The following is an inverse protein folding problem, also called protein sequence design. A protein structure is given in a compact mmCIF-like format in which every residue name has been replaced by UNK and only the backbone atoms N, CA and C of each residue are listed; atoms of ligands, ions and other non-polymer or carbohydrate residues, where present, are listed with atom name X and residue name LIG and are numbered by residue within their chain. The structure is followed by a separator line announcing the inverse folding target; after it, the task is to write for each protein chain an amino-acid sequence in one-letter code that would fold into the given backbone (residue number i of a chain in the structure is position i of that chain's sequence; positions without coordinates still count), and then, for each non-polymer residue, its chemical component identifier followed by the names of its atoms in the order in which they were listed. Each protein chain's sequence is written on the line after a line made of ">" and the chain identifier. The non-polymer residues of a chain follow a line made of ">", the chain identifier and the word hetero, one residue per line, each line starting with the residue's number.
data_IF_238603748988
#
_entry.id   IF_238603748988
#
_cell.length_a   1.000
_cell.length_b   1.000
_cell.length_c   1.000
_cell.angle_alpha   90.00
_cell.angle_beta   90.00
_cell.angle_gamma   90.00
#
_symmetry.space_group_name_H-M   'P 1'
#
loop_
_entity.id
_entity.type
_entity.pdbx_description
1 polymer ?
#
# COMPACT_ATOMS: atom_id res chain seq x y z
N UNK A 1 -79.27 -12.39 10.66
CA UNK A 1 -78.62 -12.43 9.34
C UNK A 1 -77.01 -12.90 9.50
N UNK A 2 -76.92 -14.06 9.38
CA UNK A 2 -74.91 -14.10 9.64
C UNK A 2 -74.21 -14.33 8.67
N UNK A 3 -73.73 -13.81 7.72
CA UNK A 3 -72.69 -14.21 6.86
C UNK A 3 -71.75 -15.00 7.01
N UNK A 4 -71.25 -16.03 6.50
CA UNK A 4 -70.40 -16.95 7.56
C UNK A 4 -69.51 -16.77 6.06
N UNK A 5 -68.84 -15.96 6.45
CA UNK A 5 -67.18 -15.77 5.67
C UNK A 5 -66.19 -16.82 5.40
N UNK A 6 -66.38 -17.56 4.43
CA UNK A 6 -65.93 -18.65 3.67
C UNK A 6 -64.56 -18.06 3.23
N UNK A 7 -63.60 -18.31 4.04
CA UNK A 7 -62.36 -18.38 3.50
C UNK A 7 -61.69 -19.07 2.26
N UNK A 8 -61.41 -18.04 1.04
CA UNK A 8 -60.72 -18.66 0.15
C UNK A 8 -59.36 -19.48 0.40
N UNK A 9 -59.45 -20.76 0.54
CA UNK A 9 -58.62 -21.76 0.70
C UNK A 9 -57.24 -21.61 -0.20
N UNK A 10 -57.35 -20.93 -1.40
CA UNK A 10 -56.11 -21.08 -2.08
C UNK A 10 -54.84 -19.79 -1.28
N UNK A 11 -55.70 -18.98 -1.13
CA UNK A 11 -54.95 -17.72 -0.08
C UNK A 11 -54.33 -18.35 1.24
N UNK A 12 -54.89 -19.14 1.95
CA UNK A 12 -54.07 -20.22 2.62
C UNK A 12 -52.71 -20.96 2.49
N UNK A 13 -52.82 -21.05 0.99
CA UNK A 13 -51.46 -21.87 0.34
C UNK A 13 -50.66 -21.32 0.27
N UNK A 14 -50.97 -20.27 -0.59
CA UNK A 14 -49.60 -18.93 -0.84
C UNK A 14 -49.08 -18.09 0.87
N UNK A 15 -49.96 -18.16 1.74
CA UNK A 15 -49.44 -17.52 3.04
C UNK A 15 -48.44 -18.51 3.87
N UNK A 16 -48.93 -20.10 3.54
CA UNK A 16 -48.04 -20.99 4.18
C UNK A 16 -46.51 -21.27 3.24
N UNK A 17 -47.02 -20.91 1.81
CA UNK A 17 -45.45 -20.81 0.90
C UNK A 17 -44.58 -19.61 0.96
N UNK A 18 -45.05 -18.68 1.45
CA UNK A 18 -44.51 -17.72 1.92
C UNK A 18 -44.31 -17.64 3.39
N UNK A 19 -44.27 -18.01 4.19
CA UNK A 19 -43.80 -17.89 5.77
C UNK A 19 -42.77 -19.39 5.18
N UNK A 20 -43.11 -20.36 4.82
CA UNK A 20 -41.80 -21.39 4.80
C UNK A 20 -40.76 -20.79 4.10
N UNK A 21 -40.47 -19.76 2.67
CA UNK A 21 -39.15 -18.92 2.37
C UNK A 21 -38.88 -17.93 3.29
N UNK A 22 -39.34 -17.27 3.67
CA UNK A 22 -38.92 -16.69 4.77
C UNK A 22 -38.19 -17.13 5.76
N UNK A 23 -38.62 -18.16 6.75
CA UNK A 23 -38.16 -19.22 7.56
C UNK A 23 -36.64 -19.48 6.79
N UNK A 24 -36.82 -19.78 6.03
CA UNK A 24 -35.76 -20.37 4.58
C UNK A 24 -34.26 -19.69 4.62
N UNK A 25 -34.97 -18.14 4.22
CA UNK A 25 -33.76 -16.99 4.10
C UNK A 25 -33.89 -15.93 5.38
N UNK A 26 -34.53 -16.33 6.62
CA UNK A 26 -33.86 -15.87 7.65
C UNK A 26 -32.63 -16.97 7.95
N UNK A 27 -32.86 -18.36 8.18
CA UNK A 27 -32.30 -19.67 8.60
C UNK A 27 -30.81 -18.94 7.63
N UNK A 28 -31.22 -18.76 6.52
CA UNK A 28 -30.15 -18.81 5.46
C UNK A 28 -28.86 -17.87 5.94
N UNK A 29 -29.45 -16.71 6.07
CA UNK A 29 -28.73 -15.16 6.34
C UNK A 29 -28.17 -15.57 7.77
N UNK A 30 -29.25 -16.31 8.77
CA UNK A 30 -28.39 -16.41 10.18
C UNK A 30 -26.94 -17.18 10.23
N UNK A 31 -27.38 -18.30 9.41
CA UNK A 31 -26.25 -19.12 9.15
C UNK A 31 -24.97 -18.41 8.82
N UNK A 32 -24.93 -17.87 7.44
CA UNK A 32 -24.23 -17.08 6.81
C UNK A 32 -23.48 -15.71 8.02
N UNK A 33 -24.31 -15.35 8.29
CA UNK A 33 -24.02 -14.56 9.36
C UNK A 33 -23.05 -15.09 10.82
N UNK A 34 -23.47 -15.82 10.99
CA UNK A 34 -22.67 -16.50 12.01
C UNK A 34 -21.46 -17.31 11.48
N UNK A 35 -21.60 -17.55 10.43
CA UNK A 35 -19.70 -18.48 9.94
C UNK A 35 -19.24 -17.28 9.49
N UNK A 36 -19.66 -16.08 9.34
CA UNK A 36 -18.64 -14.94 8.82
C UNK A 36 -17.70 -14.41 9.95
N UNK A 37 -18.95 -14.35 11.04
CA UNK A 37 -18.21 -14.19 11.95
C UNK A 37 -17.30 -15.00 12.94
N UNK A 38 -17.51 -16.00 12.28
CA UNK A 38 -16.54 -17.17 13.29
C UNK A 38 -15.22 -17.39 12.14
N UNK A 39 -15.45 -17.03 11.10
CA UNK A 39 -13.80 -17.03 10.39
C UNK A 39 -13.46 -15.88 10.78
N UNK A 40 -13.70 -14.60 11.04
CA UNK A 40 -13.19 -12.99 10.94
C UNK A 40 -12.65 -13.51 12.67
N UNK A 41 -12.97 -14.12 13.86
CA UNK A 41 -12.53 -14.87 14.91
C UNK A 41 -11.14 -15.17 14.61
N UNK A 42 -11.66 -16.98 13.64
CA UNK A 42 -10.03 -17.38 13.89
C UNK A 42 -9.00 -16.75 12.74
N UNK A 43 -9.43 -15.38 12.12
CA UNK A 43 -8.48 -15.02 11.37
C UNK A 43 -7.35 -13.87 12.26
N UNK A 44 -7.84 -13.30 13.84
CA UNK A 44 -7.72 -12.76 14.60
C UNK A 44 -6.76 -13.62 15.40
N UNK A 45 -7.79 -14.84 15.98
CA UNK A 45 -6.77 -15.54 16.93
C UNK A 45 -5.22 -16.22 16.07
N UNK A 46 -5.53 -16.30 14.46
CA UNK A 46 -4.29 -17.02 14.04
C UNK A 46 -3.12 -16.07 14.25
N UNK A 47 -3.54 -14.57 13.63
CA UNK A 47 -2.53 -13.26 13.82
C UNK A 47 -1.88 -13.29 15.49
N UNK A 48 -2.66 -13.27 16.18
CA UNK A 48 -2.15 -13.30 17.25
C UNK A 48 -1.05 -14.90 17.98
N UNK A 49 -1.63 -16.15 17.59
CA UNK A 49 -1.03 -17.00 17.76
C UNK A 49 0.33 -17.08 17.36
N UNK A 50 0.52 -16.50 15.67
CA UNK A 50 1.54 -16.67 15.04
C UNK A 50 2.51 -15.56 15.40
N UNK A 51 2.11 -14.13 15.92
CA UNK A 51 2.96 -13.56 17.12
C UNK A 51 3.78 -13.81 17.85
N UNK A 52 2.71 -14.76 18.61
CA UNK A 52 3.09 -15.49 19.94
C UNK A 52 4.45 -16.29 19.79
N UNK A 53 4.39 -17.23 18.74
CA UNK A 53 4.98 -18.67 18.35
C UNK A 53 6.32 -18.11 17.50
N UNK A 54 6.64 -16.61 16.80
CA UNK A 54 7.44 -16.43 15.87
C UNK A 54 8.57 -15.65 17.17
N UNK A 55 8.12 -14.85 17.93
CA UNK A 55 8.71 -14.33 18.96
C UNK A 55 9.58 -15.60 19.74
N UNK A 56 9.09 -16.40 19.69
CA UNK A 56 9.60 -17.35 20.35
C UNK A 56 10.61 -18.75 19.68
N UNK A 57 9.94 -18.64 18.70
CA UNK A 57 11.60 -19.22 17.51
C UNK A 57 12.28 -18.16 16.91
N UNK A 58 12.72 -17.17 16.99
CA UNK A 58 13.59 -15.75 17.00
C UNK A 58 14.60 -16.10 18.15
N UNK A 59 13.59 -15.78 20.06
CA UNK A 59 14.34 -16.31 20.43
C UNK A 59 14.93 -17.33 20.71
N UNK A 60 14.54 -18.59 20.51
CA UNK A 60 15.54 -19.52 20.21
C UNK A 60 16.73 -19.44 19.45
N UNK A 61 16.55 -19.09 18.42
CA UNK A 61 17.59 -19.00 17.25
C UNK A 61 18.97 -17.53 17.66
N UNK A 62 18.48 -17.31 18.88
CA UNK A 62 19.43 -15.88 19.24
C UNK A 62 19.84 -16.47 20.38
N UNK A 63 19.13 -17.50 21.33
CA UNK A 63 19.80 -18.07 22.31
C UNK A 63 20.74 -19.23 21.99
N UNK A 64 20.48 -19.94 20.82
CA UNK A 64 21.09 -20.60 20.64
C UNK A 64 22.50 -20.62 19.63
N UNK A 65 22.65 -19.15 19.40
CA UNK A 65 24.01 -18.74 18.49
C UNK A 65 23.85 -19.00 17.14
N UNK A 66 22.82 -18.69 16.53
CA UNK A 66 22.85 -19.82 15.02
C UNK A 66 22.80 -18.12 14.63
N UNK A 67 23.88 -18.60 12.97
CA UNK A 67 24.07 -17.81 12.36
C UNK A 67 22.71 -17.17 11.44
N UNK A 68 23.42 -16.26 10.37
CA UNK A 68 22.08 -15.90 9.57
C UNK A 68 21.33 -16.68 8.76
N UNK A 69 22.38 -18.18 8.31
CA UNK A 69 22.16 -18.96 7.40
C UNK A 69 21.23 -19.40 7.88
N UNK A 70 21.56 -19.89 9.41
CA UNK A 70 20.95 -21.10 10.50
C UNK A 70 19.45 -20.57 10.60
N UNK A 71 19.39 -19.36 11.13
CA UNK A 71 18.26 -18.30 11.11
C UNK A 71 17.39 -18.47 10.17
N UNK A 72 17.61 -18.28 8.76
CA UNK A 72 17.31 -18.49 7.85
C UNK A 72 16.25 -19.36 7.66
N UNK A 73 17.08 -20.58 7.79
CA UNK A 73 16.23 -22.05 7.88
C UNK A 73 15.76 -22.44 8.66
N UNK A 74 15.81 -21.96 9.66
CA UNK A 74 14.94 -22.11 10.87
C UNK A 74 13.67 -21.41 10.97
N UNK A 75 13.35 -19.95 10.20
CA UNK A 75 12.86 -18.82 9.72
C UNK A 75 11.38 -19.44 8.46
N UNK A 76 12.48 -20.38 7.77
CA UNK A 76 11.57 -21.33 6.32
C UNK A 76 10.67 -22.03 6.97
N UNK A 77 11.20 -23.26 8.02
CA UNK A 77 10.64 -24.01 8.93
C UNK A 77 9.81 -23.93 9.11
N UNK A 78 9.68 -22.66 10.24
CA UNK A 78 8.49 -22.65 10.85
C UNK A 78 7.18 -22.03 9.96
N UNK A 79 8.15 -21.28 9.28
CA UNK A 79 6.86 -20.62 7.95
C UNK A 79 6.12 -21.61 7.27
N UNK A 80 7.08 -22.79 7.01
CA UNK A 80 6.42 -23.74 6.09
C UNK A 80 5.35 -24.59 7.24
N UNK A 81 5.46 -24.61 8.43
CA UNK A 81 4.94 -25.69 9.01
C UNK A 81 3.50 -24.81 9.41
N UNK A 82 3.91 -23.39 9.49
CA UNK A 82 2.29 -22.58 9.70
C UNK A 82 1.46 -22.52 8.65
N UNK A 83 2.08 -22.03 6.91
CA UNK A 83 1.39 -22.60 6.25
C UNK A 83 0.41 -23.25 5.62
N UNK A 84 1.05 -24.82 5.90
CA UNK A 84 0.53 -25.97 5.67
C UNK A 84 -0.68 -26.24 6.94
N UNK A 85 -0.37 -25.45 7.97
CA UNK A 85 -1.79 -25.22 9.32
C UNK A 85 -2.69 -24.88 8.55
N UNK A 86 -2.62 -23.51 8.06
CA UNK A 86 -3.79 -22.69 6.88
C UNK A 86 -4.47 -23.36 6.04
N UNK A 87 -5.26 -24.24 6.70
CA UNK A 87 -6.57 -25.18 5.72
C UNK A 87 -6.93 -24.76 4.45
N UNK A 88 -7.27 -22.80 4.61
CA UNK A 88 -8.16 -22.31 3.57
C UNK A 88 -7.66 -21.22 3.04
N UNK A 89 -8.09 -20.53 1.97
CA UNK A 89 -7.83 -19.21 1.14
C UNK A 89 -7.73 -18.05 1.71
N UNK A 90 -6.03 -18.20 2.34
CA UNK A 90 -5.64 -16.90 2.93
C UNK A 90 -4.67 -16.64 2.64
N UNK A 91 -4.37 -15.40 2.27
CA UNK A 91 -3.01 -14.59 1.83
C UNK A 91 -2.17 -14.66 2.71
N UNK A 92 -0.65 -15.17 2.99
CA UNK A 92 -0.28 -14.97 4.05
C UNK A 92 1.22 -14.28 3.51
N UNK A 93 1.71 -13.57 4.06
CA UNK A 93 3.04 -13.03 3.62
C UNK A 93 4.12 -13.07 4.93
N UNK A 94 4.86 -13.58 4.96
CA UNK A 94 6.24 -12.94 5.86
C UNK A 94 7.31 -12.33 5.46
N UNK A 95 8.00 -11.29 6.34
CA UNK A 95 9.25 -11.12 6.04
C UNK A 95 10.09 -10.44 6.83
N UNK A 96 11.28 -11.27 7.08
CA UNK A 96 12.09 -11.35 8.30
C UNK A 96 13.50 -10.97 7.25
N UNK A 97 14.23 -10.49 8.34
CA UNK A 97 15.49 -10.06 8.07
C UNK A 97 16.49 -9.41 8.86
N UNK A 98 17.08 -8.09 7.75
CA UNK A 98 18.35 -7.53 9.28
C UNK A 98 18.68 -6.28 7.58
N UNK A 99 19.04 -5.45 8.72
CA UNK A 99 19.77 -3.96 7.30
C UNK A 99 20.46 -4.40 6.36
N UNK A 100 20.75 -5.52 5.89
CA UNK A 100 21.62 -6.15 4.94
C UNK A 100 20.36 -6.44 3.50
N UNK A 101 19.67 -7.35 4.28
CA UNK A 101 19.39 -8.31 3.70
C UNK A 101 17.73 -8.69 4.31
N UNK A 102 16.23 -8.37 3.28
CA UNK A 102 15.34 -8.98 3.76
C UNK A 102 14.43 -10.10 3.01
N UNK A 103 14.20 -10.97 3.36
CA UNK A 103 13.73 -12.14 3.37
C UNK A 103 12.02 -12.02 2.81
N UNK A 104 11.50 -12.42 2.09
CA UNK A 104 9.99 -12.81 2.23
C UNK A 104 9.44 -13.80 1.68
N UNK A 105 8.59 -14.10 1.87
CA UNK A 105 7.82 -15.83 1.87
C UNK A 105 6.37 -15.41 2.25
N UNK A 106 6.02 -16.74 0.52
CA UNK A 106 4.28 -15.61 0.84
C UNK A 106 3.60 -17.04 0.46
N UNK A 107 2.28 -17.42 1.02
CA UNK A 107 1.29 -18.23 0.52
C UNK A 107 0.19 -17.23 -0.46
N UNK A 108 0.28 -17.26 -1.53
CA UNK A 108 -0.61 -16.42 -1.93
C UNK A 108 -1.77 -17.46 -3.20
N UNK A 109 -2.97 -16.99 -3.02
CA UNK A 109 -3.83 -17.58 -3.77
C UNK A 109 -3.71 -17.11 -5.48
N UNK A 110 -3.52 -18.38 -6.12
CA UNK A 110 -3.68 -18.17 -7.64
C UNK A 110 -4.65 -17.23 -8.40
N UNK A 111 -5.42 -16.50 -7.36
CA UNK A 111 -6.20 -15.72 -8.43
C UNK A 111 -6.49 -14.47 -7.42
N UNK A 112 -5.16 -14.09 -6.93
CA UNK A 112 -5.12 -12.98 -6.17
C UNK A 112 -3.89 -12.11 -6.93
N UNK A 113 -3.92 -10.36 -6.77
CA UNK A 113 -3.13 -9.69 -7.53
C UNK A 113 -1.35 -9.59 -6.69
N UNK A 114 -0.44 -9.57 -7.37
CA UNK A 114 1.22 -9.96 -6.49
C UNK A 114 0.97 -8.38 -5.82
N UNK A 115 1.90 -9.17 -4.42
CA UNK A 115 2.20 -8.14 -3.37
C UNK A 115 3.37 -7.41 -3.57
N UNK A 116 3.72 -6.33 -3.42
CA UNK A 116 4.59 -5.50 -3.86
C UNK A 116 5.89 -4.87 -2.07
N UNK A 117 6.72 -5.32 -2.42
CA UNK A 117 7.63 -5.42 -1.32
C UNK A 117 8.77 -3.63 -1.93
N UNK A 118 8.68 -2.83 -0.64
CA UNK A 118 9.37 -1.47 -0.98
C UNK A 118 10.27 -1.97 -0.08
N UNK A 119 11.96 -1.77 -0.19
CA UNK A 119 13.00 -1.94 0.70
C UNK A 119 13.35 -0.17 1.14
N UNK A 120 13.10 0.77 1.73
CA UNK A 120 13.82 1.96 2.21
C UNK A 120 14.91 1.80 2.92
N UNK A 121 16.32 2.31 2.62
CA UNK A 121 17.07 2.80 3.97
C UNK A 121 16.85 3.71 4.58
N UNK A 122 17.46 4.22 5.60
CA UNK A 122 16.66 4.86 6.66
C UNK A 122 16.23 6.72 5.49
N UNK A 123 15.32 6.80 5.28
CA UNK A 123 15.07 7.87 4.72
C UNK A 123 13.53 8.41 5.30
N UNK A 124 13.08 9.45 6.04
CA UNK A 124 11.86 9.88 6.40
C UNK A 124 10.34 9.39 5.46
N UNK A 125 9.25 9.12 6.47
CA UNK A 125 8.31 8.06 5.36
C UNK A 125 8.24 8.95 4.41
N UNK A 126 7.39 8.68 3.20
CA UNK A 126 7.27 9.27 2.11
C UNK A 126 6.45 10.67 2.51
N UNK A 127 6.71 12.02 2.47
CA UNK A 127 5.81 13.26 2.39
C UNK A 127 6.36 14.30 1.61
N UNK A 128 5.74 15.52 1.82
CA UNK A 128 5.60 16.32 0.58
C UNK A 128 6.76 17.49 1.10
N UNK A 129 8.06 17.09 0.19
CA UNK A 129 9.24 18.40 1.02
C UNK A 129 10.27 16.97 1.07
N UNK A 130 10.17 16.06 0.81
CA UNK A 130 11.16 14.47 0.63
C UNK A 130 12.53 15.09 0.14
N UNK A 131 11.80 15.34 -1.17
CA UNK A 131 13.11 15.28 -2.40
C UNK A 131 12.80 14.32 -3.35
N UNK A 132 11.61 13.78 -3.40
CA UNK A 132 11.46 12.50 -3.83
C UNK A 132 10.22 12.46 -4.12
N UNK A 133 9.39 12.34 -5.35
CA UNK A 133 7.99 11.96 -6.15
C UNK A 133 7.61 10.77 -5.86
N UNK A 134 6.91 10.36 -4.57
CA UNK A 134 6.80 9.29 -4.24
C UNK A 134 5.76 8.58 -3.73
N UNK A 135 4.99 9.92 -3.46
CA UNK A 135 3.21 9.66 -3.29
C UNK A 135 2.49 9.84 -4.60
N UNK A 136 1.50 8.90 -4.38
CA UNK A 136 0.32 9.11 -5.64
C UNK A 136 -0.20 10.63 -5.76
N UNK A 137 -0.23 11.31 -4.72
CA UNK A 137 -0.84 12.85 -4.66
C UNK A 137 0.19 13.82 -5.32
N UNK A 138 2.03 13.12 -5.59
CA UNK A 138 2.47 14.26 -5.63
C UNK A 138 2.94 13.97 -7.38
N UNK A 139 2.81 15.68 -7.70
CA UNK A 139 3.20 15.82 -9.20
C UNK A 139 4.36 16.53 -9.15
N UNK A 140 5.46 16.85 -8.23
CA UNK A 140 6.64 17.60 -8.03
C UNK A 140 6.76 17.19 -6.52
N UNK A 141 8.32 17.01 -6.24
CA UNK A 141 9.02 17.43 -4.67
C UNK A 141 9.85 17.73 -4.94
N UNK A 142 10.50 19.10 -4.68
CA UNK A 142 11.68 19.59 -4.72
C UNK A 142 12.55 20.10 -3.34
N UNK A 143 12.09 19.17 -2.42
CA UNK A 143 12.72 18.97 -0.84
C UNK A 143 12.77 20.04 -0.13
N UNK A 144 11.69 20.84 -0.57
CA UNK A 144 11.05 21.96 0.80
C UNK A 144 9.71 22.14 1.05
N UNK A 145 8.93 23.23 1.99
CA UNK A 145 7.82 23.34 1.52
C UNK A 145 7.91 24.70 1.32
N UNK A 146 8.57 25.17 0.68
CA UNK A 146 8.22 26.69 0.30
C UNK A 146 6.96 26.65 -1.15
N UNK A 147 6.78 27.86 -1.48
CA UNK A 147 5.88 27.96 -2.79
C UNK A 147 6.05 28.98 -3.80
N UNK A 148 5.72 29.41 -4.55
CA UNK A 148 6.36 30.02 -5.97
C UNK A 148 7.56 29.84 -6.12
N UNK A 149 8.03 28.79 -6.42
CA UNK A 149 9.52 27.88 -6.81
C UNK A 149 9.08 26.85 -8.09
N UNK A 150 7.91 26.98 -8.40
CA UNK A 150 7.26 25.92 -8.92
C UNK A 150 7.29 24.16 -8.61
N UNK A 151 7.27 24.50 -7.27
CA UNK A 151 6.93 23.23 -6.56
C UNK A 151 6.36 23.80 -5.31
N UNK A 152 4.89 23.50 -5.05
CA UNK A 152 4.28 24.14 -4.33
C UNK A 152 4.43 23.29 -2.45
N UNK A 153 3.57 23.76 -1.51
CA UNK A 153 3.76 23.06 0.06
C UNK A 153 3.17 21.75 0.12
N UNK A 154 2.22 21.57 -1.05
CA UNK A 154 1.17 20.54 -0.95
C UNK A 154 1.74 19.63 -2.16
N UNK A 155 2.89 20.01 -2.73
CA UNK A 155 3.54 18.89 -3.89
C UNK A 155 3.33 18.85 -5.43
N UNK A 156 1.98 20.22 -5.51
CA UNK A 156 1.26 20.29 -6.82
C UNK A 156 2.22 21.40 -7.90
N UNK A 157 2.83 20.83 -9.14
CA UNK A 157 2.96 21.85 -10.10
C UNK A 157 2.42 22.98 -10.43
N UNK A 158 3.22 23.94 -9.25
CA UNK A 158 2.51 25.69 -9.36
C UNK A 158 2.65 26.41 -10.88
N UNK A 159 1.42 26.53 -11.39
CA UNK A 159 0.60 26.79 -12.25
C UNK A 159 1.23 28.49 -12.75
N UNK A 160 1.64 28.89 -13.72
CA UNK A 160 1.10 30.29 -13.76
C UNK A 160 0.00 31.32 -13.83
N UNK A 161 -0.34 31.95 -13.11
CA UNK A 161 -1.26 32.55 -12.31
C UNK A 161 -1.30 34.06 -13.81
N UNK A 162 -1.78 34.23 -14.46
CA UNK A 162 -1.82 35.19 -15.72
C UNK A 162 -2.91 35.85 -15.39
N UNK A 163 -3.31 36.16 -14.13
CA UNK A 163 -4.16 36.68 -13.32
C UNK A 163 -3.73 38.01 -12.54
N UNK A 164 -2.44 38.50 -12.81
CA UNK A 164 -1.88 40.35 -12.25
C UNK A 164 -1.41 41.07 -12.94
N UNK A 165 -1.39 41.00 -14.07
CA UNK A 165 -2.01 42.30 -14.91
C UNK A 165 -3.05 42.58 -15.01
N UNK A 166 -3.71 43.58 -14.61
CA UNK A 166 -4.51 44.08 -14.93
C UNK A 166 -4.23 45.59 -15.86
N UNK A 167 -3.72 45.21 -16.56
CA UNK A 167 -3.46 46.20 -17.74
C UNK A 167 -3.52 45.48 -19.43
N UNK A 168 -4.42 46.38 -20.16
CA UNK A 168 -5.15 45.75 -21.54
C UNK A 168 -3.62 45.68 -22.61
N UNK A 169 -3.37 44.21 -22.59
CA UNK A 169 -2.08 44.13 -23.45
C UNK A 169 -0.84 43.68 -23.10
N UNK A 170 -1.28 42.47 -22.48
CA UNK A 170 0.23 41.46 -22.00
C UNK A 170 0.11 40.42 -22.97
N UNK A 171 1.09 40.72 -23.83
CA UNK A 171 1.05 39.80 -25.39
C UNK A 171 2.20 38.66 -24.56
N UNK A 172 1.90 37.91 -23.72
CA UNK A 172 2.61 36.83 -23.83
C UNK A 172 4.21 36.72 -23.64
N UNK A 173 4.40 37.19 -22.05
CA UNK A 173 5.35 37.32 -21.61
C UNK A 173 6.58 36.02 -21.72
N UNK A 174 5.27 35.01 -21.67
CA UNK A 174 5.92 33.63 -21.93
C UNK A 174 6.53 33.43 -23.45
N UNK A 175 7.71 33.38 -23.03
CA UNK A 175 8.14 32.87 -24.50
C UNK A 175 9.12 34.10 -24.87
N UNK A 176 9.66 34.90 -23.94
CA UNK A 176 10.08 36.64 -24.54
C UNK A 176 12.12 35.97 -24.02
N UNK A 177 12.33 34.96 -23.74
CA UNK A 177 13.43 34.31 -22.95
C UNK A 177 13.86 34.91 -21.77
N UNK A 178 12.97 35.87 -21.19
CA UNK A 178 13.52 36.13 -19.80
C UNK A 178 12.27 35.50 -18.94
N UNK A 179 12.68 35.03 -18.03
CA UNK A 179 11.74 34.41 -16.31
C UNK A 179 11.21 35.60 -15.85
N UNK A 180 10.28 35.95 -15.85
CA UNK A 180 9.40 37.13 -15.15
C UNK A 180 9.30 36.70 -13.79
N UNK A 181 9.68 36.01 -12.74
CA UNK A 181 9.30 35.66 -11.49
C UNK A 181 8.23 36.60 -10.58
N UNK A 182 8.73 37.89 -10.75
CA UNK A 182 7.40 38.82 -9.77
C UNK A 182 6.06 38.44 -10.68
N UNK A 183 5.57 37.81 -11.71
CA UNK A 183 4.23 37.97 -12.51
C UNK A 183 4.02 36.10 -12.32
N UNK A 184 5.32 35.31 -11.44
CA UNK A 184 4.73 34.05 -11.53
C UNK A 184 5.06 32.80 -12.78
N UNK A 185 6.09 33.61 -13.35
CA UNK A 185 6.75 32.47 -14.35
C UNK A 185 8.17 31.64 -13.74
N UNK A 186 7.76 30.62 -14.06
CA UNK A 186 8.82 29.30 -13.33
C UNK A 186 9.80 29.20 -14.69
N UNK A 187 9.10 28.97 -15.94
CA UNK A 187 10.41 29.15 -17.16
C UNK A 187 9.96 29.65 -18.08
N UNK A 188 10.45 29.86 -19.02
CA UNK A 188 10.57 30.46 -20.31
C UNK A 188 11.53 29.41 -20.87
N UNK A 189 10.33 29.35 -23.04
CA UNK A 189 10.73 28.41 -23.86
C UNK A 189 11.41 26.82 -23.13
N UNK A 190 13.23 27.19 -23.48
CA UNK A 190 13.98 26.47 -23.08
C UNK A 190 14.73 26.75 -21.68
N UNK A 191 14.53 28.18 -21.04
CA UNK A 191 15.55 28.66 -19.57
C UNK A 191 14.43 27.62 -18.87
N UNK A 192 14.81 27.04 -18.31
CA UNK A 192 13.94 26.01 -16.64
C UNK A 192 14.41 26.54 -15.43
N UNK A 193 14.82 27.95 -15.73
CA UNK A 193 15.48 28.46 -14.30
C UNK A 193 16.43 27.55 -13.37
N UNK A 194 17.28 26.39 -13.61
CA UNK A 194 17.70 25.66 -13.75
C UNK A 194 17.16 24.17 -12.55
N UNK A 195 15.60 24.06 -13.31
CA UNK A 195 15.65 23.08 -12.81
C UNK A 195 15.31 21.92 -13.87
N UNK A 196 15.33 20.96 -13.12
CA UNK A 196 15.07 19.56 -13.90
C UNK A 196 13.96 18.62 -13.51
N UNK A 197 14.08 17.62 -13.65
CA UNK A 197 13.07 16.51 -13.76
C UNK A 197 13.59 16.13 -12.13
N UNK A 198 14.68 16.26 -11.77
CA UNK A 198 15.60 15.32 -10.68
C UNK A 198 15.67 16.06 -9.51
N UNK A 199 15.54 17.77 -10.14
CA UNK A 199 15.67 18.75 -8.50
C UNK A 199 13.71 18.69 -8.61
N UNK A 200 13.09 18.39 -9.15
CA UNK A 200 11.82 18.51 -8.36
C UNK A 200 11.56 16.75 -8.07
N UNK A 201 12.14 16.07 -8.10
CA UNK A 201 12.12 14.77 -7.49
C UNK A 201 11.95 13.54 -7.91
N UNK A 202 12.23 13.29 -9.36
CA UNK A 202 12.07 12.83 -10.02
C UNK A 202 13.30 11.65 -10.20
N UNK A 203 13.38 10.84 -10.79
CA UNK A 203 14.57 9.97 -11.33
C UNK A 203 15.57 10.12 -12.19
N UNK A 204 14.52 10.55 -13.15
CA UNK A 204 15.36 10.75 -14.62
C UNK A 204 14.29 11.53 -15.22
N UNK A 205 14.64 11.69 -16.62
CA UNK A 205 13.58 12.24 -17.96
C UNK A 205 13.74 13.51 -18.53
N UNK A 206 13.29 13.98 -18.94
CA UNK A 206 12.82 15.67 -19.57
C UNK A 206 11.94 16.08 -18.98
N UNK A 207 12.35 17.93 -18.17
CA UNK A 207 11.39 18.78 -18.05
C UNK A 207 11.17 19.93 -19.03
N UNK A 208 9.76 19.89 -19.45
CA UNK A 208 9.96 21.23 -20.45
C UNK A 208 9.15 22.22 -19.64
N UNK A 209 8.94 23.38 -20.53
CA UNK A 209 8.03 24.35 -20.02
C UNK A 209 7.23 24.34 -20.99
N UNK A 210 5.76 24.50 -20.57
CA UNK A 210 4.27 24.86 -21.35
C UNK A 210 3.81 25.93 -20.71
N UNK A 211 3.35 26.62 -21.04
CA UNK A 211 2.55 28.08 -20.64
C UNK A 211 3.19 28.83 -19.28
N UNK A 212 4.31 28.91 -19.11
CA UNK A 212 5.52 28.94 -18.22
C UNK A 212 5.44 28.94 -17.02
N UNK A 213 4.83 27.43 -16.85
CA UNK A 213 5.10 26.21 -15.82
C UNK A 213 5.76 25.39 -16.46
N UNK A 214 6.14 24.41 -15.53
CA UNK A 214 6.61 23.12 -15.59
C UNK A 214 5.93 22.19 -16.06
N UNK A 215 6.42 21.64 -16.88
CA UNK A 215 5.95 19.94 -17.45
C UNK A 215 6.25 18.72 -17.14
N UNK A 216 6.27 18.27 -16.05
CA UNK A 216 6.62 16.78 -15.66
C UNK A 216 6.61 15.70 -16.25
N UNK A 217 5.32 15.71 -17.55
CA UNK A 217 4.81 14.73 -18.85
C UNK A 217 6.41 13.65 -18.92
N UNK A 218 7.33 13.92 -18.94
CA UNK A 218 8.31 13.16 -19.48
C UNK A 218 9.31 13.17 -18.68
N UNK A 219 9.20 13.69 -17.14
CA UNK A 219 9.86 13.11 -16.18
C UNK A 219 9.37 11.51 -16.06
N UNK A 220 10.77 10.79 -15.08
CA UNK A 220 10.64 9.62 -14.94
C UNK A 220 10.40 9.87 -13.50
N UNK A 221 9.57 8.90 -12.57
CA UNK A 221 9.49 8.94 -11.46
C UNK A 221 10.50 7.67 -10.73
N UNK A 222 10.95 8.01 -9.46
CA UNK A 222 11.93 6.47 -9.08
C UNK A 222 10.62 5.31 -9.47
N UNK A 223 11.01 3.97 -9.38
CA UNK A 223 11.04 2.85 -9.98
C UNK A 223 10.51 2.70 -8.76
N UNK A 224 9.32 2.17 -8.76
CA UNK A 224 7.62 2.22 -7.98
C UNK A 224 8.50 0.55 -7.09
N UNK A 225 8.07 0.34 -6.27
CA UNK A 225 8.75 -1.29 -5.63
C UNK A 225 8.34 -2.54 -6.43
N UNK A 226 9.17 -3.10 -6.27
CA UNK A 226 9.12 -4.44 -7.31
C UNK A 226 7.94 -5.54 -7.02
N UNK A 227 6.98 -5.33 -7.71
CA UNK A 227 5.90 -6.13 -7.57
C UNK A 227 6.03 -7.85 -7.38
N UNK A 228 6.10 -8.71 -6.29
CA UNK A 228 7.03 -9.77 -6.87
C UNK A 228 5.73 -10.95 -6.17
N UNK A 229 5.17 -11.73 -7.75
CA UNK A 229 4.43 -12.91 -7.06
C UNK A 229 5.41 -13.82 -6.13
N UNK A 230 4.83 -14.18 -4.88
CA UNK A 230 5.33 -14.58 -3.66
C UNK A 230 4.60 -16.18 -4.41
N UNK A 231 5.16 -17.27 -4.51
CA UNK A 231 4.92 -18.24 -5.31
C UNK A 231 5.07 -19.31 -3.86
N UNK A 232 4.27 -20.41 -3.69
CA UNK A 232 3.76 -21.29 -2.23
C UNK A 232 5.27 -22.26 -2.75
N UNK A 233 5.45 -21.58 -1.12
CA UNK A 233 7.32 -22.16 -0.97
C UNK A 233 8.05 -21.56 -0.88
N UNK A 234 8.06 -20.52 -1.70
CA UNK A 234 9.07 -19.85 -2.56
C UNK A 234 9.76 -18.69 -1.49
N UNK A 235 10.89 -18.60 -1.13
CA UNK A 235 11.40 -17.36 -0.33
C UNK A 235 11.83 -16.36 -1.33
N UNK A 236 11.86 -15.21 -1.35
CA UNK A 236 12.41 -13.86 -1.83
C UNK A 236 13.36 -13.23 -1.37
N UNK A 237 14.66 -13.08 -1.74
CA UNK A 237 15.41 -12.52 -1.29
C UNK A 237 16.06 -10.92 -1.47
N UNK A 238 15.78 -10.22 -0.84
CA UNK A 238 15.88 -8.64 -1.81
C UNK A 238 17.10 -7.18 -0.46
N UNK A 239 17.80 -7.65 -1.29
CA UNK A 239 19.66 -6.90 -0.92
C UNK A 239 19.10 -5.36 -0.62
N UNK A 240 19.63 -4.74 0.38
CA UNK A 240 19.55 -3.24 0.75
C UNK A 240 19.95 -2.61 -0.29
N UNK A 241 20.67 -3.00 -0.80
CA UNK A 241 21.27 -2.02 -2.59
C UNK A 241 22.20 -0.55 -2.40
N UNK A 242 22.12 -0.31 -0.76
CA UNK A 242 22.86 0.52 -0.52
C UNK A 242 23.49 0.81 0.85
N UNK A 243 24.48 1.64 0.84
CA UNK A 243 25.69 1.49 1.98
C UNK A 243 24.60 1.90 3.34
N UNK A 244 23.62 2.49 3.40
CA UNK A 244 22.87 2.89 4.87
C UNK A 244 22.10 2.12 5.02
N UNK A 245 21.81 0.78 4.36
CA UNK A 245 21.11 -0.84 5.38
C UNK A 245 19.40 0.10 5.14
N UNK A 246 18.58 -1.30 5.20
CA UNK A 246 17.42 -1.17 5.34
C UNK A 246 16.92 -0.83 6.56
N UNK A 247 15.94 0.65 6.68
CA UNK A 247 15.38 0.87 8.28
C UNK A 247 13.83 0.66 7.97
N UNK A 248 13.50 0.52 6.54
CA UNK A 248 11.70 0.18 6.54
C UNK A 248 11.29 -0.61 5.62
N UNK A 249 10.59 -1.89 5.88
CA UNK A 249 10.04 -2.44 4.65
C UNK A 249 8.17 -2.47 4.62
N UNK A 250 8.19 -1.90 3.23
CA UNK A 250 6.70 -1.34 2.86
C UNK A 250 6.40 -2.26 2.02
N UNK A 251 4.80 -3.18 2.51
CA UNK A 251 4.55 -4.32 2.04
C UNK A 251 2.92 -3.35 1.44
N UNK A 252 2.45 -3.37 -0.06
CA UNK A 252 1.55 -3.38 -0.81
C UNK A 252 0.90 -4.18 -0.89
N UNK A 253 -0.43 -4.40 -1.03
CA UNK A 253 -1.58 -5.25 -1.15
C UNK A 253 -2.62 -4.60 -1.62
N UNK A 254 -2.57 -4.64 -3.02
CA UNK A 254 -4.09 -3.77 -3.77
C UNK A 254 -3.45 -2.36 -3.42
N UNK A 255 -4.27 -1.14 -3.30
CA UNK A 255 -3.83 0.07 -3.08
C UNK A 255 -3.61 0.43 -1.33
N UNK A 256 -3.38 -0.27 -0.86
CA UNK A 256 -3.15 -0.57 0.77
C UNK A 256 -1.48 -0.39 1.11
N UNK A 257 -0.65 0.55 1.27
CA UNK A 257 0.67 0.31 2.35
C UNK A 257 0.86 -0.31 3.80
N UNK A 258 1.28 -1.06 3.84
CA UNK A 258 1.86 -1.56 5.15
C UNK A 258 3.39 -1.28 5.64
N UNK A 259 3.37 -0.23 6.86
CA UNK A 259 4.92 0.01 6.54
C UNK A 259 5.40 -0.84 8.35
N UNK A 260 6.78 -1.37 7.72
CA UNK A 260 7.33 -2.18 9.42
C UNK A 260 8.20 -1.40 8.98
N UNK A 261 8.77 -1.24 10.62
CA UNK A 261 10.47 -0.28 11.12
C UNK A 261 11.05 -1.52 11.13
N UNK A 262 12.59 -1.90 10.50
CA UNK A 262 12.95 -3.00 11.27
C UNK A 262 14.15 -2.31 12.19
N UNK A 263 13.78 -3.35 13.06
CA UNK A 263 14.21 -3.14 14.73
C UNK A 263 15.75 -4.14 15.15
N UNK A 264 16.55 -3.89 15.27
CA UNK A 264 17.88 -5.05 15.73
C UNK A 264 17.13 -6.19 17.06
N UNK A 265 17.55 -6.92 15.96
CA UNK A 265 16.33 -7.97 17.29
C UNK A 265 15.14 -8.39 17.00
N UNK A 266 14.31 -7.70 16.06
CA UNK A 266 12.55 -8.26 16.19
C UNK A 266 12.52 -7.75 14.95
N UNK A 267 13.05 -8.05 13.84
CA UNK A 267 12.94 -8.43 12.35
C UNK A 267 12.11 -9.12 11.84
N UNK A 268 11.25 -9.72 12.27
CA UNK A 268 9.85 -10.72 12.22
C UNK A 268 8.60 -9.97 11.76
N UNK A 269 7.84 -9.60 10.44
CA UNK A 269 6.70 -9.09 10.16
C UNK A 269 6.04 -10.20 9.50
N UNK A 270 4.53 -9.97 9.92
CA UNK A 270 3.64 -10.97 8.85
C UNK A 270 1.95 -9.87 8.16
N UNK A 271 1.78 -10.49 7.16
CA UNK A 271 0.22 -10.09 6.70
C UNK A 271 -0.66 -11.12 6.57
N UNK A 272 -1.24 -11.30 7.01
CA UNK A 272 -2.52 -12.12 6.74
C UNK A 272 -3.61 -11.34 6.19
N UNK A 273 -3.91 -11.95 5.09
CA UNK A 273 -5.46 -10.96 5.05
C UNK A 273 -6.40 -12.29 4.61
N UNK A 274 -7.72 -11.90 4.16
CA UNK A 274 -8.80 -12.79 3.81
C UNK A 274 -9.59 -11.94 3.14
N UNK A 275 -10.63 -12.04 2.10
CA UNK A 275 -12.00 -12.03 2.10
C UNK A 275 -12.99 -12.31 2.87
N UNK A 276 -13.90 -12.13 3.83
CA UNK A 276 -15.21 -12.39 4.50
C UNK A 276 -16.37 -11.76 4.17
N UNK A 277 -17.58 -12.31 3.79
CA UNK A 277 -18.08 -11.21 3.65
C UNK A 277 -18.25 -10.96 2.32
N UNK A 278 -17.19 -10.80 1.69
CA UNK A 278 -16.79 -9.57 0.40
C UNK A 278 -15.63 -8.31 0.77
N UNK A 279 -15.76 -8.39 2.06
CA UNK A 279 -14.94 -7.26 3.06
C UNK A 279 -13.35 -8.03 3.18
N UNK A 280 -12.38 -6.82 2.99
CA UNK A 280 -11.16 -7.32 3.36
C UNK A 280 -10.96 -7.23 4.68
N UNK A 281 -10.71 -8.12 5.04
CA UNK A 281 -9.55 -7.99 6.82
C UNK A 281 -8.40 -8.34 6.64
N UNK A 282 -7.12 -7.64 7.23
CA UNK A 282 -6.03 -7.59 7.32
C UNK A 282 -6.01 -7.35 8.95
N UNK A 283 -4.77 -8.58 9.17
CA UNK A 283 -4.32 -8.58 10.65
C UNK A 283 -2.80 -8.97 10.18
N UNK A 284 -1.76 -7.99 10.81
CA UNK A 284 -0.17 -7.54 10.75
C UNK A 284 0.23 -7.76 12.53
N UNK A 285 1.64 -8.25 12.32
CA UNK A 285 2.39 -8.36 13.30
C UNK A 285 2.55 -7.21 14.31
N UNK A 286 2.18 -6.02 13.81
CA UNK A 286 2.46 -4.49 14.32
C UNK A 286 1.33 -4.25 14.09
N UNK A 287 0.59 -3.22 15.43
CA UNK A 287 -0.32 -2.36 15.05
C UNK A 287 -0.13 -1.21 13.85
N UNK A 288 0.34 -1.63 12.54
CA UNK A 288 0.25 -0.61 11.43
C UNK A 288 -0.84 -0.04 10.91
N UNK A 289 -1.14 1.02 11.34
CA UNK A 289 -2.08 2.32 10.72
C UNK A 289 -1.94 2.03 9.55
N UNK A 290 -3.15 1.64 8.18
CA UNK A 290 -3.01 2.04 6.37
C UNK A 290 -3.23 3.60 6.68
#
# INVERSE_FOLDING_TARGET
>A
MNKKKVMDKNGQFFLIGAIVIIVVIVSIVTISNYTQKKDIVKLYDLGQELGIESQQVLDYGTYSQLDDAQMKVLMQNFIQNYVNYVKEEKNIYFVYGNKNEVNAIGYQQLSSEPVCIKLNAEAKSPVCGDGIVNQNSEECDDGNSDSLDGCSSECKLEKYNAYSSSEENDNNKCGDGIIDKSDGEYCDTKELNLKTCISLGFASGTLKCVDCGFDATNCIKPEEPECVSLTIGETQTFPAGTSEGISTVVIRIDVTEYQFRLKEGENFYFIIWQKIGGEKHVVTSEETQP
#
